data_IF_494524918338
#
_entry.id   IF_494524918338
#
_cell.length_a   1.000
_cell.length_b   1.000
_cell.length_c   1.000
_cell.angle_alpha   90.00
_cell.angle_beta   90.00
_cell.angle_gamma   90.00
#
_symmetry.space_group_name_H-M   'P 1'
#
loop_
_entity.id
_entity.type
_entity.pdbx_description
1 polymer ?
#
# COMPACT_ATOMS: atom_id res chain seq x y z
N UNK A 1 14.42 -16.81 -9.95
CA UNK A 1 13.98 -16.32 -8.71
C UNK A 1 12.35 -17.54 -8.21
N UNK A 2 12.72 -18.09 -7.23
CA UNK A 2 12.16 -18.85 -6.63
C UNK A 2 9.94 -18.55 -6.54
N UNK A 3 9.49 -19.86 -6.26
CA UNK A 3 8.27 -18.85 -5.74
C UNK A 3 8.37 -18.25 -4.57
N UNK A 4 9.02 -18.40 -3.22
CA UNK A 4 8.92 -18.08 -2.20
C UNK A 4 9.89 -16.98 -2.22
N UNK A 5 10.59 -16.80 -3.28
CA UNK A 5 11.61 -15.16 -3.08
C UNK A 5 10.73 -14.17 -3.95
N UNK A 6 9.99 -14.92 -4.81
CA UNK A 6 8.91 -13.65 -5.32
C UNK A 6 7.98 -13.23 -4.73
N UNK A 7 7.37 -14.06 -3.51
CA UNK A 7 6.59 -13.84 -2.90
C UNK A 7 7.05 -13.05 -1.59
N UNK A 8 8.46 -13.21 -1.32
CA UNK A 8 8.98 -12.45 -0.18
C UNK A 8 9.26 -11.07 -0.77
N UNK A 9 9.40 -10.99 -2.11
CA UNK A 9 9.72 -9.28 -2.85
C UNK A 9 8.53 -8.89 -2.70
N UNK A 10 7.14 -9.44 -3.45
CA UNK A 10 6.04 -8.88 -3.50
C UNK A 10 5.73 -8.29 -2.11
N UNK A 11 5.81 -8.77 -0.83
CA UNK A 11 5.69 -8.55 0.54
C UNK A 11 6.13 -7.38 0.83
N UNK A 12 7.90 -7.09 0.22
CA UNK A 12 8.33 -6.20 0.57
C UNK A 12 8.02 -4.82 -0.09
N UNK A 13 7.51 -5.23 -1.01
CA UNK A 13 6.97 -4.44 -2.15
C UNK A 13 5.40 -3.32 -1.66
N UNK A 14 5.17 -4.88 -1.27
CA UNK A 14 3.42 -3.70 -0.35
C UNK A 14 3.54 -3.53 0.81
N UNK A 15 4.56 -3.51 1.69
CA UNK A 15 4.70 -3.16 2.74
C UNK A 15 5.20 -1.65 2.43
N UNK A 16 6.42 -1.47 1.33
CA UNK A 16 6.78 0.07 1.59
C UNK A 16 5.98 0.84 0.81
N UNK A 17 5.54 0.25 -0.03
CA UNK A 17 3.92 0.88 -0.83
C UNK A 17 2.66 1.54 0.25
N UNK A 18 2.12 0.55 1.44
CA UNK A 18 1.22 0.88 2.16
C UNK A 18 2.19 2.00 3.22
N UNK A 19 3.37 1.67 4.07
CA UNK A 19 3.56 2.38 4.53
C UNK A 19 3.90 4.47 4.05
N UNK A 20 4.61 4.19 2.74
CA UNK A 20 4.17 5.28 1.93
C UNK A 20 2.66 5.85 1.99
N UNK A 21 1.91 5.23 1.71
CA UNK A 21 0.40 5.66 1.32
C UNK A 21 0.35 6.27 3.03
N UNK A 22 0.34 5.12 3.98
CA UNK A 22 0.18 6.06 5.25
C UNK A 22 0.22 7.26 5.69
N UNK A 23 1.22 7.55 5.24
CA UNK A 23 2.68 8.56 5.72
C UNK A 23 1.98 9.61 4.52
N UNK A 24 2.05 9.42 3.91
CA UNK A 24 1.33 10.75 2.72
C UNK A 24 -0.03 11.00 2.61
N UNK A 25 -1.03 10.33 3.00
CA UNK A 25 -2.73 10.43 3.38
C UNK A 25 -2.30 10.99 4.94
N UNK A 26 -1.52 11.13 5.93
CA UNK A 26 -1.46 11.66 7.04
C UNK A 26 -0.99 12.93 6.90
N UNK A 27 -0.18 12.84 6.28
CA UNK A 27 0.65 14.28 5.96
C UNK A 27 -0.45 15.30 4.83
N UNK A 28 -0.77 14.39 3.69
CA UNK A 28 -1.66 15.33 2.83
C UNK A 28 -2.57 14.33 2.57
N UNK A 29 -3.70 14.80 2.77
CA UNK A 29 -4.80 13.78 2.35
C UNK A 29 -5.21 13.64 1.15
N UNK A 30 -5.23 15.22 1.02
CA UNK A 30 -5.85 15.82 -1.24
C UNK A 30 -4.83 15.48 -2.18
N UNK A 31 -3.85 15.22 -2.07
CA UNK A 31 -2.54 14.84 -2.28
C UNK A 31 -2.60 13.35 -2.44
N UNK A 32 -2.56 12.99 -1.59
CA UNK A 32 -2.43 11.07 -1.55
C UNK A 32 -3.77 10.75 -2.47
N UNK A 33 -4.98 10.97 -2.40
CA UNK A 33 -6.33 10.90 -2.99
C UNK A 33 -5.82 11.07 -4.72
N UNK A 34 -5.26 12.79 -4.76
CA UNK A 34 -4.65 12.05 -5.99
C UNK A 34 -3.63 11.54 -6.69
N UNK A 35 -2.40 11.59 -5.70
CA UNK A 35 -1.40 10.27 -6.13
C UNK A 35 -1.75 9.18 -6.25
N UNK A 36 -2.12 8.79 -5.34
CA UNK A 36 -2.50 7.21 -4.95
C UNK A 36 -3.41 6.72 -5.83
N UNK A 37 -4.49 7.80 -6.25
CA UNK A 37 -5.84 6.91 -7.22
C UNK A 37 -6.36 6.65 -6.48
N UNK A 38 -6.48 6.50 -4.99
CA UNK A 38 -7.53 5.79 -4.06
C UNK A 38 -8.62 7.01 -4.14
N UNK A 39 -9.55 6.41 -3.60
CA UNK A 39 -11.04 6.90 -3.32
C UNK A 39 -10.98 7.24 -1.74
N UNK A 40 -11.10 8.21 -1.21
CA UNK A 40 -11.39 8.79 0.38
C UNK A 40 -11.97 8.07 1.20
N UNK A 41 -12.88 7.11 1.11
CA UNK A 41 -12.90 5.94 1.89
C UNK A 41 -11.42 4.52 1.78
N UNK A 42 -11.04 4.73 0.99
CA UNK A 42 -10.23 3.38 0.53
C UNK A 42 -8.67 4.83 1.70
N UNK A 43 -8.56 6.02 1.50
CA UNK A 43 -7.89 6.29 2.17
C UNK A 43 -8.35 6.91 3.85
N UNK A 44 -9.19 7.10 4.45
CA UNK A 44 -9.83 6.55 5.82
C UNK A 44 -9.07 5.23 6.52
N UNK A 45 -9.85 4.08 5.69
CA UNK A 45 -9.33 2.78 5.87
C UNK A 45 -8.01 2.52 6.55
N UNK A 46 -7.29 2.50 5.13
CA UNK A 46 -5.67 2.77 4.80
C UNK A 46 -5.09 3.68 6.09
N UNK A 47 -5.78 4.85 6.73
CA UNK A 47 -4.90 5.44 7.48
C UNK A 47 -5.12 5.46 9.34
N UNK A 48 -6.36 4.63 9.23
CA UNK A 48 -6.23 3.58 10.52
C UNK A 48 -5.87 2.43 10.29
N UNK A 49 -5.50 1.68 10.11
CA UNK A 49 -4.97 0.39 10.08
C UNK A 49 -3.61 0.82 11.06
N UNK A 50 -3.35 -0.76 11.53
CA UNK A 50 -2.40 -0.83 12.98
C UNK A 50 -1.08 -0.99 11.75
N UNK A 51 0.11 -1.54 12.59
CA UNK A 51 0.88 -2.04 12.01
C UNK A 51 0.68 -3.49 11.79
N UNK A 52 0.36 -4.09 12.73
CA UNK A 52 -0.20 -5.88 12.22
C UNK A 52 -1.07 -5.57 11.02
N UNK A 53 -2.59 -4.83 11.13
CA UNK A 53 -2.96 -4.56 10.17
C UNK A 53 -2.47 -4.79 8.32
N UNK A 54 -1.53 -3.67 8.62
CA UNK A 54 -0.86 -3.20 7.47
C UNK A 54 0.33 -4.48 7.07
N UNK A 55 0.59 -5.21 8.07
CA UNK A 55 1.55 -6.61 7.61
C UNK A 55 0.71 -7.34 6.82
N UNK A 56 -0.38 -7.73 7.63
CA UNK A 56 -1.17 -8.74 6.89
C UNK A 56 -1.67 -8.56 5.63
N UNK A 57 -1.61 -7.22 5.43
CA UNK A 57 -2.05 -6.72 4.32
C UNK A 57 -1.05 -6.85 3.11
N UNK A 58 0.15 -7.19 3.29
CA UNK A 58 1.32 -6.55 2.53
C UNK A 58 1.87 -7.74 2.15
N UNK A 59 1.11 -9.43 3.12
CA UNK A 59 1.56 -10.35 3.08
C UNK A 59 0.67 -11.06 2.30
N UNK A 60 -0.22 -10.79 1.02
CA UNK A 60 -1.34 -10.89 -0.06
C UNK A 60 0.08 -11.17 -1.04
N UNK A 61 -0.24 -11.97 -1.91
CA UNK A 61 0.59 -12.68 -3.02
C UNK A 61 0.54 -12.06 -3.68
N UNK A 62 -0.52 -10.75 -3.95
CA UNK A 62 -0.63 -10.00 -4.92
C UNK A 62 -0.05 -8.62 -4.83
N UNK A 63 0.73 -7.87 -6.07
CA UNK A 63 0.96 -6.76 -5.82
C UNK A 63 -0.10 -5.86 -5.63
N UNK A 64 -0.08 -4.78 -4.34
CA UNK A 64 -0.97 -3.91 -4.06
C UNK A 64 -0.95 -2.57 -4.95
N UNK A 65 0.62 -2.37 -5.39
CA UNK A 65 0.32 -0.94 -6.21
C UNK A 65 0.32 -1.39 -7.88
N UNK A 66 -0.23 -0.52 -8.12
CA UNK A 66 -0.30 -0.64 -9.95
C UNK A 66 0.50 0.42 -10.58
N UNK A 67 1.35 -0.04 -11.61
CA UNK A 67 1.51 0.96 -12.49
C UNK A 67 0.42 1.86 -13.13
N UNK A 68 0.69 3.06 -13.21
CA UNK A 68 -0.23 4.37 -13.81
C UNK A 68 0.67 4.95 -15.03
N UNK A 69 -0.09 4.30 -15.84
CA UNK A 69 0.53 5.26 -17.29
C UNK A 69 -0.89 6.40 -17.74
N UNK A 70 -0.80 7.71 -17.88
CA UNK A 70 -1.88 8.63 -18.12
C UNK A 70 -1.08 9.06 -19.43
#
# INVERSE_FOLDING_TARGET
MTNDQLLAEIREANLTYLMLAQNLIRHDRAEAVFRLGMSEDACDILATLSAAQVLKLASRNTLLCSFRVD
#
